data_IF_243834255337
#
_entry.id   IF_243834255337
#
_cell.length_a   1.000
_cell.length_b   1.000
_cell.length_c   1.000
_cell.angle_alpha   90.00
_cell.angle_beta   90.00
_cell.angle_gamma   90.00
#
_symmetry.space_group_name_H-M   'P 1'
#
loop_
_entity.id
_entity.type
_entity.pdbx_description
1 polymer ?
#
# COMPACT_ATOMS: atom_id res chain seq x y z
N UNK A 1 -6.98 4.86 8.11
CA UNK A 1 -6.71 5.09 9.12
C UNK A 1 -5.43 4.67 9.83
N UNK A 2 -4.53 5.29 10.71
CA UNK A 2 -3.07 4.53 10.59
C UNK A 2 -3.43 3.43 11.13
N UNK A 3 -2.31 2.42 10.78
CA UNK A 3 -1.99 0.96 11.41
C UNK A 3 -1.06 1.10 12.29
N UNK A 4 -1.63 0.22 13.49
CA UNK A 4 -0.65 0.01 14.32
C UNK A 4 -0.36 -1.71 14.77
N UNK A 5 1.14 -2.16 14.80
CA UNK A 5 1.62 -3.22 14.80
C UNK A 5 0.01 -4.31 15.52
N UNK A 6 -0.17 -4.76 15.39
CA UNK A 6 -0.95 -6.00 16.00
C UNK A 6 -0.12 -7.52 16.03
N UNK A 7 -0.08 -7.28 17.67
CA UNK A 7 0.26 -8.82 18.54
C UNK A 7 0.10 -10.14 18.06
N UNK A 8 -1.55 -10.00 17.36
CA UNK A 8 -1.73 -11.43 16.81
C UNK A 8 -1.47 -11.75 15.60
N UNK A 9 -1.55 -10.57 14.73
CA UNK A 9 -1.13 -10.85 13.03
C UNK A 9 -0.13 -11.23 12.94
N UNK A 10 1.06 -10.61 13.86
CA UNK A 10 2.37 -10.61 14.18
C UNK A 10 2.40 -12.14 14.35
N UNK A 11 1.97 -13.02 15.43
CA UNK A 11 2.32 -14.32 15.76
C UNK A 11 1.70 -15.56 14.57
N UNK A 12 0.89 -14.76 13.86
CA UNK A 12 0.42 -15.80 13.06
C UNK A 12 1.07 -15.82 11.79
N UNK A 13 2.04 -14.78 11.12
CA UNK A 13 3.05 -14.68 10.21
C UNK A 13 3.74 -15.00 10.59
N UNK A 14 4.37 -15.07 11.91
CA UNK A 14 5.35 -15.87 12.54
C UNK A 14 5.43 -17.49 12.68
N UNK A 15 4.24 -17.69 13.00
CA UNK A 15 4.02 -19.56 12.83
C UNK A 15 3.61 -19.55 11.09
N UNK A 16 3.07 -18.63 10.22
CA UNK A 16 3.33 -19.33 8.88
C UNK A 16 4.56 -19.34 8.04
N UNK A 17 5.56 -18.60 8.64
CA UNK A 17 6.91 -18.38 8.32
C UNK A 17 7.53 -19.71 8.71
N UNK A 18 7.41 -20.05 10.09
CA UNK A 18 7.95 -21.09 10.46
C UNK A 18 7.50 -22.63 9.84
N UNK A 19 5.99 -22.42 9.91
CA UNK A 19 6.15 -23.86 9.11
C UNK A 19 6.06 -24.16 7.43
N UNK A 20 5.80 -22.94 6.99
CA UNK A 20 6.66 -22.66 5.83
C UNK A 20 8.18 -23.22 5.45
N UNK A 21 8.81 -23.24 6.18
CA UNK A 21 10.63 -22.92 6.76
C UNK A 21 10.55 -24.50 6.59
N UNK A 22 10.19 -25.11 7.50
CA UNK A 22 9.98 -26.42 8.33
C UNK A 22 9.49 -27.71 7.40
N UNK A 23 8.58 -27.00 6.74
CA UNK A 23 8.05 -27.74 5.36
C UNK A 23 8.46 -28.17 4.08
N UNK A 24 9.56 -27.18 3.96
CA UNK A 24 10.20 -26.51 2.69
C UNK A 24 11.95 -27.37 2.57
N UNK A 25 12.07 -28.14 1.37
CA UNK A 25 13.10 -28.82 0.76
C UNK A 25 14.36 -27.38 0.76
N UNK A 26 15.57 -27.35 1.42
CA UNK A 26 16.79 -27.38 1.24
C UNK A 26 17.21 -27.04 0.15
N UNK A 27 17.87 -26.40 -0.74
CA UNK A 27 18.33 -26.58 -2.27
C UNK A 27 17.96 -25.79 -3.08
N UNK A 28 18.01 -26.20 -4.33
CA UNK A 28 18.20 -24.86 -5.44
C UNK A 28 16.43 -24.62 -6.18
N UNK A 29 16.48 -24.11 -5.42
CA UNK A 29 15.32 -23.21 -6.12
C UNK A 29 14.86 -22.60 -7.12
N UNK A 30 14.30 -22.47 -8.47
CA UNK A 30 14.34 -21.62 -9.73
C UNK A 30 14.00 -20.31 -9.63
N UNK A 31 12.89 -20.52 -8.60
CA UNK A 31 11.71 -18.96 -8.48
C UNK A 31 12.21 -18.51 -6.87
N UNK A 32 13.84 -18.81 -6.83
CA UNK A 32 14.16 -18.04 -5.24
C UNK A 32 14.21 -16.44 -5.21
N UNK A 33 14.18 -15.57 -6.38
CA UNK A 33 14.28 -14.56 -6.20
C UNK A 33 13.40 -14.04 -7.73
N UNK A 34 13.77 -12.65 -7.95
CA UNK A 34 13.53 -11.89 -9.10
C UNK A 34 14.07 -10.91 -9.57
N UNK A 35 14.84 -11.27 -10.38
CA UNK A 35 15.68 -10.28 -11.01
C UNK A 35 14.85 -8.55 -10.84
N UNK A 36 15.89 -8.04 -10.86
CA UNK A 36 14.77 -6.06 -9.99
C UNK A 36 14.65 -5.40 -11.80
N UNK A 37 15.83 -6.24 -12.69
CA UNK A 37 16.19 -5.38 -14.17
C UNK A 37 14.52 -5.24 -14.31
N UNK A 38 14.85 -7.14 -14.96
CA UNK A 38 13.90 -7.90 -16.05
C UNK A 38 12.51 -8.33 -15.36
N UNK A 39 12.42 -8.09 -13.98
CA UNK A 39 11.69 -8.73 -13.27
C UNK A 39 10.88 -10.53 -13.72
N UNK A 40 11.94 -11.58 -14.22
CA UNK A 40 11.82 -12.57 -14.57
C UNK A 40 12.40 -13.20 -13.11
N UNK A 41 12.24 -14.55 -12.68
CA UNK A 41 12.74 -15.41 -11.55
C UNK A 41 14.11 -15.94 -11.87
N UNK A 42 14.92 -15.36 -10.59
CA UNK A 42 15.78 -16.19 -10.53
C UNK A 42 16.51 -17.35 -9.74
N UNK A 43 17.18 -18.26 -10.27
CA UNK A 43 17.74 -19.49 -9.16
C UNK A 43 18.39 -19.08 -8.34
N UNK A 44 18.01 -19.35 -7.36
CA UNK A 44 19.00 -19.38 -5.87
C UNK A 44 18.73 -20.74 -4.91
N UNK A 45 19.99 -20.67 -4.12
CA UNK A 45 19.93 -21.69 -2.83
C UNK A 45 18.84 -20.82 -1.65
N UNK A 46 17.68 -21.78 -0.94
CA UNK A 46 17.24 -21.73 -0.36
C UNK A 46 17.47 -22.49 1.09
N UNK A 47 17.27 -22.24 2.33
CA UNK A 47 17.42 -22.59 2.73
C UNK A 47 15.92 -23.32 3.62
N UNK A 48 16.22 -24.45 3.74
CA UNK A 48 14.50 -25.51 4.29
C UNK A 48 15.02 -26.29 5.68
N UNK A 49 14.04 -26.46 6.16
CA UNK A 49 14.04 -27.92 7.32
C UNK A 49 14.22 -28.86 6.98
N UNK A 50 14.13 -29.57 5.90
CA UNK A 50 14.15 -30.62 5.24
C UNK A 50 15.80 -31.03 4.34
N UNK A 51 16.36 -31.18 4.67
CA UNK A 51 17.60 -31.80 3.80
C UNK A 51 17.32 -33.09 2.74
N UNK A 52 18.09 -33.00 2.24
CA UNK A 52 17.44 -33.94 0.81
C UNK A 52 18.79 -34.19 0.27
N UNK A 53 19.33 -35.66 0.44
CA UNK A 53 20.85 -36.66 0.34
C UNK A 53 20.60 -37.73 -1.45
N UNK A 54 21.00 -37.12 -1.72
CA UNK A 54 21.21 -37.98 -2.98
C UNK A 54 22.03 -39.32 -2.91
N UNK A 55 21.66 -40.47 -2.82
CA UNK A 55 22.00 -41.26 -2.49
C UNK A 55 22.15 -42.48 -3.63
N UNK A 56 23.87 -43.04 -4.96
CA UNK A 56 23.62 -43.54 -5.83
C UNK A 56 23.76 -44.95 -6.03
N UNK A 57 22.93 -45.48 -5.07
CA UNK A 57 23.29 -47.12 -5.07
C UNK A 57 22.65 -47.31 -3.97
N UNK A 58 21.52 -48.62 -4.28
CA UNK A 58 20.42 -48.93 -3.43
C UNK A 58 21.31 -49.52 -1.54
N UNK A 59 22.29 -50.02 -2.00
CA UNK A 59 23.32 -50.54 -1.10
C UNK A 59 23.84 -49.55 0.02
N UNK A 60 23.99 -48.22 -0.09
CA UNK A 60 24.57 -46.95 0.16
C UNK A 60 23.06 -46.37 0.98
N UNK A 61 21.78 -46.71 1.00
CA UNK A 61 20.58 -46.12 1.55
C UNK A 61 20.63 -46.39 2.98
N UNK A 62 20.60 -47.67 3.57
CA UNK A 62 21.23 -48.06 5.06
C UNK A 62 22.20 -47.55 5.83
N UNK A 63 23.49 -47.58 5.54
CA UNK A 63 24.58 -46.70 5.78
C UNK A 63 24.04 -44.94 5.93
N UNK A 64 23.66 -43.91 4.96
CA UNK A 64 23.27 -42.58 4.60
C UNK A 64 22.29 -42.27 6.22
N UNK A 65 21.48 -43.54 6.25
CA UNK A 65 20.24 -43.25 7.16
C UNK A 65 21.20 -43.64 8.89
N UNK A 66 22.17 -44.58 8.92
CA UNK A 66 22.89 -44.58 9.49
C UNK A 66 23.59 -43.46 9.93
N UNK A 67 24.19 -42.98 9.03
CA UNK A 67 24.92 -41.73 9.17
C UNK A 67 23.83 -40.10 10.08
N UNK A 68 23.09 -40.00 8.91
CA UNK A 68 21.52 -38.69 9.41
C UNK A 68 21.57 -38.94 10.69
N UNK A 69 20.89 -40.14 11.02
CA UNK A 69 20.65 -40.33 12.35
C UNK A 69 21.18 -40.00 13.47
N UNK A 70 22.36 -40.57 13.28
CA UNK A 70 23.37 -40.20 14.36
C UNK A 70 23.76 -38.87 14.60
N UNK A 71 23.43 -37.66 13.30
CA UNK A 71 23.96 -36.49 13.58
C UNK A 71 22.36 -36.15 13.63
N UNK A 72 21.35 -36.57 14.57
CA UNK A 72 20.30 -36.04 14.91
C UNK A 72 19.07 -35.35 13.69
N UNK A 73 19.23 -36.12 12.69
CA UNK A 73 18.19 -35.82 11.92
C UNK A 73 17.39 -37.06 11.58
N UNK A 74 15.89 -36.72 11.20
CA UNK A 74 14.52 -37.55 11.63
C UNK A 74 14.38 -37.63 9.90
N UNK A 75 13.63 -38.98 9.61
CA UNK A 75 13.15 -39.42 8.56
C UNK A 75 12.03 -38.39 8.49
N UNK A 76 11.61 -37.92 7.20
CA UNK A 76 10.56 -37.23 6.85
C UNK A 76 9.56 -38.38 6.41
N UNK A 77 8.09 -37.49 6.80
CA UNK A 77 7.15 -38.47 6.13
C UNK A 77 7.32 -38.62 4.67
N UNK A 78 7.82 -38.37 4.06
CA UNK A 78 8.02 -38.55 2.54
C UNK A 78 9.17 -39.78 2.14
N UNK A 79 10.06 -39.18 3.13
CA UNK A 79 10.96 -41.01 3.20
C UNK A 79 11.65 -40.74 2.21
N UNK A 80 11.77 -42.08 1.18
CA UNK A 80 13.43 -42.17 -0.13
C UNK A 80 12.59 -42.45 -1.18
N UNK A 81 12.91 -41.86 -1.65
CA UNK A 81 12.26 -41.56 -3.31
C UNK A 81 12.99 -41.70 -4.41
N UNK A 82 13.05 -43.15 -5.12
CA UNK A 82 13.72 -43.25 -6.39
C UNK A 82 13.78 -42.40 -7.44
N UNK A 83 14.90 -41.56 -8.21
CA UNK A 83 14.92 -40.69 -8.86
C UNK A 83 15.20 -41.84 -10.35
N UNK A 84 15.65 -42.20 -10.35
CA UNK A 84 15.92 -43.56 -11.40
C UNK A 84 16.21 -44.94 -11.23
N UNK A 85 16.89 -45.64 -12.29
CA UNK A 85 16.53 -46.96 -11.54
C UNK A 85 18.35 -47.31 -10.20
N UNK A 86 18.83 -46.41 -10.51
CA UNK A 86 20.18 -46.57 -9.36
C UNK A 86 19.71 -45.41 -8.41
N UNK A 87 19.83 -44.40 -8.71
CA UNK A 87 19.78 -43.07 -7.77
C UNK A 87 18.43 -43.03 -6.75
N UNK A 88 18.51 -42.80 -5.92
CA UNK A 88 17.39 -42.54 -4.64
C UNK A 88 17.91 -41.04 -4.11
N UNK A 89 16.68 -40.62 -3.82
CA UNK A 89 16.50 -39.02 -2.78
C UNK A 89 16.06 -39.52 -1.42
N UNK A 90 17.05 -39.11 -0.28
CA UNK A 90 16.39 -39.48 1.04
C UNK A 90 16.49 -38.26 1.53
N UNK A 91 14.53 -37.88 1.99
CA UNK A 91 14.45 -36.71 3.29
C UNK A 91 14.35 -36.48 4.23
N UNK A 92 15.39 -35.94 4.92
CA UNK A 92 15.31 -35.76 6.96
C UNK A 92 14.83 -34.52 6.82
N UNK A 93 14.29 -34.14 8.12
CA UNK A 93 14.09 -33.11 8.87
C UNK A 93 15.62 -32.77 9.77
N UNK A 94 16.12 -31.91 9.56
CA UNK A 94 17.18 -31.06 10.03
C UNK A 94 16.39 -31.06 11.37
N UNK A 95 17.77 -31.26 12.82
CA UNK A 95 17.87 -31.23 13.59
C UNK A 95 17.62 -29.82 14.56
N UNK A 96 16.82 -29.63 15.58
CA UNK A 96 16.34 -27.86 16.34
C UNK A 96 17.98 -27.61 16.55
N UNK A 97 18.61 -28.23 16.59
CA UNK A 97 20.15 -27.42 17.26
C UNK A 97 20.50 -26.60 15.50
N UNK A 98 19.96 -27.02 14.48
CA UNK A 98 20.33 -26.18 13.36
C UNK A 98 19.01 -25.29 12.75
N UNK A 99 18.01 -26.06 12.76
CA UNK A 99 16.95 -24.85 12.56
C UNK A 99 16.24 -23.51 13.39
N UNK A 100 16.88 -23.59 14.69
CA UNK A 100 16.98 -22.66 15.48
C UNK A 100 17.20 -21.26 15.29
N UNK A 101 18.84 -21.26 14.80
CA UNK A 101 19.20 -20.01 14.62
C UNK A 101 18.70 -19.62 13.01
N UNK A 102 17.95 -20.95 12.23
CA UNK A 102 18.01 -20.20 10.71
C UNK A 102 16.43 -19.72 10.94
N UNK A 103 15.30 -20.24 12.01
CA UNK A 103 13.94 -19.70 11.83
C UNK A 103 14.29 -18.11 12.81
N UNK A 104 15.36 -18.11 13.63
CA UNK A 104 15.60 -16.58 14.15
C UNK A 104 16.23 -15.56 13.09
N UNK A 105 16.69 -15.77 12.02
CA UNK A 105 16.69 -14.58 11.01
C UNK A 105 15.22 -14.47 10.02
N UNK A 106 14.56 -15.70 10.20
CA UNK A 106 13.43 -15.69 9.07
C UNK A 106 12.61 -14.62 9.97
N UNK A 107 12.31 -15.48 11.17
CA UNK A 107 11.16 -14.49 11.86
C UNK A 107 11.76 -12.97 12.36
N UNK A 108 12.66 -12.74 12.13
CA UNK A 108 13.05 -11.19 12.64
C UNK A 108 12.62 -10.62 11.10
N UNK A 109 13.06 -11.06 9.92
CA UNK A 109 12.61 -10.58 9.00
C UNK A 109 11.30 -10.07 8.98
N UNK A 110 10.75 -11.10 9.04
CA UNK A 110 9.15 -11.03 9.20
C UNK A 110 8.51 -9.72 9.91
N UNK A 111 9.07 -9.78 11.02
CA UNK A 111 8.75 -8.61 11.75
C UNK A 111 9.10 -7.44 11.73
N UNK A 112 10.70 -7.17 10.86
CA UNK A 112 11.02 -5.91 10.12
C UNK A 112 9.97 -5.98 8.57
N UNK A 113 9.71 -6.61 7.78
CA UNK A 113 8.69 -6.90 6.45
C UNK A 113 7.54 -6.10 7.18
N UNK A 114 6.72 -6.85 8.44
CA UNK A 114 5.43 -6.72 8.48
C UNK A 114 5.37 -4.72 9.18
N UNK A 115 6.59 -4.27 10.06
CA UNK A 115 6.93 -3.02 10.29
C UNK A 115 6.89 -1.99 9.10
N UNK A 116 8.02 -2.64 8.31
CA UNK A 116 7.95 -1.58 7.17
C UNK A 116 5.95 -1.50 6.51
N UNK A 117 6.06 -2.61 6.09
CA UNK A 117 4.41 -2.87 5.60
C UNK A 117 3.73 -1.50 6.44
N UNK A 118 3.61 -1.80 7.27
CA UNK A 118 2.79 -0.56 8.49
C UNK A 118 3.22 0.95 7.93
N UNK A 119 4.92 1.12 8.07
CA UNK A 119 5.39 2.38 7.97
C UNK A 119 4.82 2.88 6.36
N UNK A 120 4.80 2.07 5.38
CA UNK A 120 4.65 2.55 4.33
C UNK A 120 2.90 2.72 4.02
N UNK A 121 1.93 1.96 4.82
CA UNK A 121 0.54 2.55 4.82
C UNK A 121 0.64 3.46 5.59
N UNK A 122 1.01 3.98 6.47
CA UNK A 122 0.89 5.11 7.08
C UNK A 122 0.95 6.26 6.62
N UNK A 123 2.48 6.60 6.17
CA UNK A 123 3.00 7.23 5.33
C UNK A 123 2.07 7.86 4.17
N UNK A 124 1.54 6.34 3.20
CA UNK A 124 0.36 6.71 2.23
C UNK A 124 -1.06 7.09 2.30
N UNK A 125 -0.99 7.00 3.91
CA UNK A 125 -2.53 7.67 4.03
C UNK A 125 -2.23 8.93 4.55
N UNK A 126 -1.32 9.40 5.26
CA UNK A 126 -0.91 10.38 5.45
C UNK A 126 -0.65 11.56 4.17
N UNK A 127 -0.16 10.95 3.04
CA UNK A 127 -0.08 11.98 2.11
C UNK A 127 -1.24 12.26 1.61
N UNK A 128 -1.79 11.18 1.74
CA UNK A 128 -3.81 11.19 1.32
C UNK A 128 -4.55 12.10 1.87
N UNK A 129 -3.83 12.27 3.03
CA UNK A 129 -5.19 13.14 4.12
C UNK A 129 -4.86 14.58 3.62
N UNK A 130 -2.95 14.58 4.05
CA UNK A 130 -2.68 16.04 3.38
C UNK A 130 -3.35 16.84 2.36
N UNK A 131 -3.01 15.43 1.56
CA UNK A 131 -3.56 16.41 -0.43
C UNK A 131 -5.06 16.50 -0.05
N UNK A 132 -5.56 15.78 0.52
CA UNK A 132 -7.23 15.92 1.02
C UNK A 132 -7.64 17.47 1.51
N UNK A 133 -6.78 17.88 2.25
CA UNK A 133 -6.79 19.45 3.10
C UNK A 133 -6.39 20.50 2.06
N UNK A 134 -5.08 20.27 0.95
CA UNK A 134 -4.61 21.31 -0.08
C UNK A 134 -6.18 21.30 -0.97
N UNK A 135 -6.59 20.25 -1.28
CA UNK A 135 -7.57 20.67 -2.30
C UNK A 135 -8.65 21.34 -1.88
N UNK A 136 -9.39 21.44 -0.41
CA UNK A 136 -10.29 21.53 0.37
C UNK A 136 -10.03 23.49 0.45
N UNK A 137 -8.44 23.55 0.94
CA UNK A 137 -8.24 24.46 0.86
C UNK A 137 -7.86 25.63 -0.34
N UNK A 138 -7.63 24.94 -1.60
CA UNK A 138 -7.59 25.42 -2.87
C UNK A 138 -8.50 26.11 -2.85
N UNK A 139 -10.05 24.83 -2.56
CA UNK A 139 -10.87 25.40 -3.41
C UNK A 139 -11.73 26.35 -2.73
N UNK A 140 -11.67 26.70 -1.17
CA UNK A 140 -11.63 27.71 -0.02
C UNK A 140 -11.20 28.99 -0.73
N UNK A 141 -9.91 28.76 -1.32
CA UNK A 141 -9.35 30.30 -1.79
C UNK A 141 -10.15 30.73 -3.15
N UNK A 142 -10.20 29.92 -3.69
CA UNK A 142 -10.66 29.97 -5.32
C UNK A 142 -12.18 31.00 -5.03
N UNK A 143 -12.62 29.98 -3.73
CA UNK A 143 -14.30 30.70 -3.72
C UNK A 143 -14.09 32.38 -3.61
N UNK A 144 -13.66 32.49 -2.44
CA UNK A 144 -12.87 33.69 -1.72
C UNK A 144 -12.71 34.87 -2.72
N UNK A 145 -11.71 34.27 -3.74
CA UNK A 145 -11.17 35.34 -4.89
C UNK A 145 -12.27 35.44 -5.45
N UNK A 146 -13.39 34.58 -6.16
CA UNK A 146 -14.44 34.65 -6.93
C UNK A 146 -15.27 35.83 -6.20
N UNK A 147 -15.86 36.07 -5.49
CA UNK A 147 -16.64 36.70 -4.39
C UNK A 147 -15.92 38.11 -4.47
N UNK A 148 -14.69 37.70 -3.99
CA UNK A 148 -13.96 39.40 -3.85
C UNK A 148 -14.21 39.70 -5.42
N UNK A 149 -13.85 39.18 -6.72
CA UNK A 149 -13.61 39.91 -7.87
C UNK A 149 -15.39 40.24 -8.26
N UNK A 150 -16.36 39.48 -7.84
CA UNK A 150 -17.85 39.56 -7.62
C UNK A 150 -18.44 40.53 -6.96
N UNK A 151 -17.98 41.39 -5.90
CA UNK A 151 -18.23 42.33 -5.04
C UNK A 151 -17.39 43.32 -5.69
N UNK A 152 -16.58 43.67 -6.19
CA UNK A 152 -15.53 44.55 -6.99
C UNK A 152 -16.20 45.00 -8.03
N UNK A 153 -16.61 43.66 -9.05
CA UNK A 153 -17.27 44.06 -10.43
C UNK A 153 -18.56 44.72 -9.87
N UNK A 154 -19.59 44.29 -8.85
CA UNK A 154 -20.66 45.06 -8.45
C UNK A 154 -20.84 46.71 -7.94
N UNK A 155 -19.46 47.14 -7.08
CA UNK A 155 -19.00 47.80 -7.06
C UNK A 155 -18.44 49.32 -8.25
N UNK A 156 -18.33 48.78 -9.20
CA UNK A 156 -17.67 49.41 -10.16
C UNK A 156 -19.09 49.50 -11.31
N UNK A 157 -20.06 48.78 -11.48
CA UNK A 157 -21.02 48.71 -11.49
C UNK A 157 -21.99 49.41 -11.48
N UNK A 158 -22.21 50.08 -9.76
CA UNK A 158 -22.94 50.67 -9.50
C UNK A 158 -22.46 52.26 -9.44
N UNK A 159 -20.71 52.58 -9.20
CA UNK A 159 -20.50 53.84 -10.01
C UNK A 159 -20.79 54.43 -11.37
N UNK A 160 -20.57 53.15 -12.20
CA UNK A 160 -20.90 53.53 -13.52
C UNK A 160 -22.53 53.60 -13.91
N UNK A 161 -22.82 53.15 -13.37
CA UNK A 161 -24.54 53.25 -13.18
C UNK A 161 -25.17 54.58 -12.57
N UNK A 162 -24.30 55.02 -11.41
CA UNK A 162 -24.83 56.44 -10.83
C UNK A 162 -23.87 57.39 -11.61
N UNK A 163 -23.06 57.13 -12.39
CA UNK A 163 -22.40 58.13 -13.25
C UNK A 163 -23.32 58.39 -14.49
N UNK A 164 -23.75 57.43 -14.92
CA UNK A 164 -24.40 57.21 -16.40
C UNK A 164 -26.07 57.49 -16.13
N UNK A 165 -26.56 57.59 -15.11
CA UNK A 165 -28.42 57.93 -14.91
C UNK A 165 -28.95 59.27 -15.76
N UNK A 166 -29.44 58.82 -16.95
CA UNK A 166 -30.11 59.74 -17.94
C UNK A 166 -30.88 61.25 -17.14
N UNK A 167 -30.57 62.07 -17.74
CA UNK A 167 -31.27 62.99 -16.92
C UNK A 167 -32.85 62.85 -16.67
N UNK A 168 -33.07 62.71 -15.52
CA UNK A 168 -34.35 63.00 -15.45
C UNK A 168 -35.57 64.02 -15.69
N UNK A 169 -36.02 63.88 -17.24
CA UNK A 169 -37.04 64.71 -17.71
C UNK A 169 -38.03 65.38 -16.49
N UNK A 170 -37.67 66.99 -16.05
CA UNK A 170 -38.31 67.73 -15.37
C UNK A 170 -39.67 67.72 -16.52
N UNK A 171 -40.79 67.25 -15.93
CA UNK A 171 -41.81 67.48 -16.10
C UNK A 171 -42.92 68.90 -15.51
N UNK A 172 -42.04 70.08 -16.31
CA UNK A 172 -42.96 71.28 -15.57
C UNK A 172 -44.23 70.92 -15.41
N UNK A 173 -45.26 71.38 -14.32
CA UNK A 173 -46.90 71.79 -15.01
C UNK A 173 -47.15 72.40 -15.29
N UNK A 174 -48.42 72.18 -16.84
CA UNK A 174 -48.55 73.07 -17.48
C UNK A 174 -49.28 73.99 -16.83
N UNK A 175 -49.31 75.36 -17.86
CA UNK A 175 -50.17 76.53 -17.04
C UNK A 175 -51.29 76.34 -17.70
N UNK A 176 -52.50 76.43 -16.79
CA UNK A 176 -53.97 76.28 -17.47
C UNK A 176 -54.44 77.64 -17.67
N UNK A 177 -54.84 78.43 -19.07
CA UNK A 177 -55.40 79.35 -19.43
C UNK A 177 -56.41 79.99 -18.81
N UNK A 178 -56.33 81.49 -18.36
CA UNK A 178 -57.51 81.91 -17.91
C UNK A 178 -58.49 82.14 -18.35
N UNK A 179 -59.97 82.10 -17.27
CA UNK A 179 -61.32 81.90 -17.49
C UNK A 179 -61.23 84.03 -17.52
N UNK A 180 -62.25 84.04 -18.67
CA UNK A 180 -62.61 85.36 -19.12
C UNK A 180 -64.02 85.70 -18.18
N UNK A 181 -63.68 86.79 -18.41
CA UNK A 181 -64.33 88.32 -17.64
C UNK A 181 -65.89 87.90 -17.98
N UNK A 182 -66.62 87.62 -17.25
CA UNK A 182 -68.20 87.87 -17.09
C UNK A 182 -68.94 88.82 -16.24
N UNK A 183 -69.46 90.22 -16.77
CA UNK A 183 -70.28 91.30 -16.29
C UNK A 183 -71.56 91.01 -15.91
N UNK A 184 -72.17 91.47 -14.72
CA UNK A 184 -73.21 92.26 -14.32
C UNK A 184 -74.24 91.15 -14.40
N UNK A 185 -75.41 91.00 -12.90
CA UNK A 185 -75.71 92.35 -12.82
C UNK A 185 -76.44 92.34 -11.17
#
# INVERSE_FOLDING_TARGET
MLKTLDPKELQSRKSAAEEQFRGRKAGINHFAGVDPVTGRPVGGHQDGGIEAVLVKYAEDLIPVYVEFTAKGYTLTTIGTVALNANTFEVYFNRPESQIKPMLAAILQKVEDDYTAEIEIHNEKFIESEVQAQINIEARRQERELAEAAAKRRAEIEAEIRATFQPPQETTAPVQAPAPAKGKRS
#
